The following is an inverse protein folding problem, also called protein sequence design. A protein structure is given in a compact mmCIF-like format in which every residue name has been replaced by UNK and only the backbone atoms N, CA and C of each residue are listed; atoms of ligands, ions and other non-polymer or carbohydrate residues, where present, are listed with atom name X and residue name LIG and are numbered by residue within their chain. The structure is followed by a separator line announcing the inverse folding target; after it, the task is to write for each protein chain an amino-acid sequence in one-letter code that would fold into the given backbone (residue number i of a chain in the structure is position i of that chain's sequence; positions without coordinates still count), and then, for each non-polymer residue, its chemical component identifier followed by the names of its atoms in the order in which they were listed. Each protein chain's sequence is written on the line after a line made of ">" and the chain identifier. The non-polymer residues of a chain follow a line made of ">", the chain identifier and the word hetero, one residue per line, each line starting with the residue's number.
data_IF_315506612569
#
_entry.id   IF_315506612569
#
_cell.length_a   1.000
_cell.length_b   1.000
_cell.length_c   1.000
_cell.angle_alpha   90.00
_cell.angle_beta   90.00
_cell.angle_gamma   90.00
#
_symmetry.space_group_name_H-M   'P 1'
#
loop_
_entity.id
_entity.type
_entity.pdbx_description
1 polymer ?
#
# COMPACT_ATOMS: atom_id res chain seq x y z
N UNK A 1 25.99 4.61 26.40
CA UNK A 1 25.22 4.22 25.55
C UNK A 1 24.58 5.61 24.96
N UNK A 2 24.49 5.80 23.60
CA UNK A 2 23.79 7.28 23.65
C UNK A 2 22.60 6.95 23.65
N UNK A 3 22.14 7.89 24.36
CA UNK A 3 20.56 7.86 24.52
C UNK A 3 19.54 8.20 22.87
N UNK A 4 18.97 7.03 22.95
CA UNK A 4 17.99 6.45 21.65
C UNK A 4 16.73 7.56 21.63
N UNK A 5 16.75 8.01 20.46
CA UNK A 5 15.26 8.97 20.51
C UNK A 5 14.35 8.45 21.04
N UNK A 6 13.52 9.66 21.43
CA UNK A 6 12.49 8.99 21.88
C UNK A 6 11.00 8.47 20.15
N UNK A 7 10.42 7.51 20.36
CA UNK A 7 9.41 7.65 19.13
C UNK A 7 8.35 8.44 19.59
N UNK A 8 8.41 9.30 18.68
CA UNK A 8 7.22 9.86 18.40
C UNK A 8 6.01 9.37 17.75
N UNK A 9 4.93 9.30 17.63
CA UNK A 9 4.06 8.55 16.87
C UNK A 9 3.27 9.57 16.48
N UNK A 10 2.76 9.12 14.77
CA UNK A 10 2.44 9.46 13.79
C UNK A 10 1.29 9.17 13.30
N UNK A 11 0.26 10.40 12.50
CA UNK A 11 -1.07 9.13 11.73
C UNK A 11 -1.19 10.33 10.99
N UNK A 12 -1.64 10.09 10.15
CA UNK A 12 -1.85 10.53 8.36
C UNK A 12 -3.77 10.19 8.26
N UNK A 13 -3.81 11.56 7.57
CA UNK A 13 -5.28 11.59 6.76
C UNK A 13 -5.08 11.51 5.44
N UNK A 14 -5.85 10.78 4.73
CA UNK A 14 -5.29 10.02 3.69
C UNK A 14 -5.83 10.61 2.67
N UNK A 15 -5.53 11.56 1.55
CA UNK A 15 -6.66 12.42 0.77
C UNK A 15 -6.37 11.96 -0.87
N UNK A 16 -7.77 10.79 -1.33
CA UNK A 16 -7.96 10.71 -2.67
C UNK A 16 -8.03 11.55 -3.57
N UNK A 17 -6.85 11.64 -4.76
CA UNK A 17 -6.97 12.63 -5.66
C UNK A 17 -6.87 11.77 -6.79
N UNK A 18 -8.03 12.02 -7.69
CA UNK A 18 -8.61 11.51 -9.37
C UNK A 18 -6.68 11.84 -9.95
N UNK A 19 -6.24 10.92 -10.46
CA UNK A 19 -4.86 10.78 -11.54
C UNK A 19 -5.32 11.44 -12.71
N UNK A 20 -6.79 11.10 -12.83
CA UNK A 20 -7.17 11.78 -14.81
C UNK A 20 -6.92 10.35 -15.34
N UNK A 21 -5.65 9.52 -15.23
CA UNK A 21 -5.14 7.99 -15.66
C UNK A 21 -6.94 7.18 -15.66
N UNK A 22 -7.24 6.26 -16.73
CA UNK A 22 -7.90 4.98 -16.77
C UNK A 22 -7.34 4.38 -17.59
N UNK A 23 -7.86 2.73 -17.50
CA UNK A 23 -7.50 1.47 -18.32
C UNK A 23 -8.83 0.74 -18.02
N UNK A 24 -8.89 0.48 -19.76
CA UNK A 24 -10.11 -0.16 -20.67
C UNK A 24 -9.72 -1.67 -20.85
N UNK A 25 -8.24 -1.83 -20.84
CA UNK A 25 -7.70 -2.96 -21.56
C UNK A 25 -6.86 -3.13 -20.80
N UNK A 26 -5.92 -4.31 -21.23
CA UNK A 26 -5.17 -4.90 -19.99
C UNK A 26 -3.48 -4.34 -20.33
N UNK A 27 -3.39 -3.91 -21.64
CA UNK A 27 -2.53 -2.85 -22.14
C UNK A 27 -2.46 -1.51 -21.93
N UNK A 28 -3.31 -0.97 -21.66
CA UNK A 28 -3.97 0.30 -21.51
C UNK A 28 -3.40 1.00 -19.96
N UNK A 29 -3.84 -0.97 -19.14
CA UNK A 29 -3.19 -0.95 -17.29
C UNK A 29 -1.62 -1.11 -17.37
N UNK A 30 -0.89 -1.71 -18.06
CA UNK A 30 0.51 -1.70 -17.71
C UNK A 30 0.90 -0.22 -18.61
N UNK A 31 0.53 0.29 -19.42
CA UNK A 31 1.47 1.52 -19.74
C UNK A 31 0.69 2.52 -18.48
N UNK A 32 -0.64 2.59 -17.89
CA UNK A 32 -0.63 3.31 -16.75
C UNK A 32 -0.06 3.28 -15.65
N UNK A 33 0.46 1.77 -15.22
CA UNK A 33 0.86 1.59 -14.11
C UNK A 33 2.64 2.06 -14.14
N UNK A 34 2.72 2.27 -15.80
CA UNK A 34 4.00 2.77 -16.05
C UNK A 34 4.43 4.40 -15.63
N UNK A 35 3.62 4.87 -15.54
CA UNK A 35 3.13 6.35 -16.00
C UNK A 35 2.59 6.76 -13.98
N UNK A 36 1.82 6.61 -13.26
CA UNK A 36 1.18 6.52 -12.43
C UNK A 36 1.93 6.91 -11.05
N UNK A 37 1.61 7.57 -10.26
CA UNK A 37 2.54 7.80 -9.18
C UNK A 37 2.25 6.97 -8.04
N UNK A 38 3.09 6.79 -6.94
CA UNK A 38 3.26 5.58 -6.19
C UNK A 38 2.28 5.90 -5.82
N UNK A 39 1.90 7.03 -5.22
CA UNK A 39 0.25 6.83 -4.49
C UNK A 39 -1.19 6.30 -5.02
N UNK A 40 -0.91 6.15 -6.13
CA UNK A 40 -2.27 5.11 -6.46
C UNK A 40 -1.77 3.76 -6.01
N UNK A 41 -0.26 3.07 -6.53
CA UNK A 41 -0.15 1.93 -6.01
C UNK A 41 -0.37 1.89 -4.48
N UNK A 42 -0.25 2.41 -3.56
CA UNK A 42 -0.12 2.55 -2.37
C UNK A 42 -1.70 2.28 -1.98
N UNK A 43 -2.79 3.22 -2.67
CA UNK A 43 -4.41 3.06 -2.28
C UNK A 43 -5.13 2.01 -2.97
N UNK A 44 -4.99 1.31 -4.43
CA UNK A 44 -5.03 -0.02 -4.99
C UNK A 44 -3.98 -1.00 -4.63
N UNK A 45 -3.59 -1.08 -3.62
CA UNK A 45 -2.98 -2.38 -3.33
C UNK A 45 -2.59 -2.62 -1.61
N UNK A 46 -1.90 -1.38 -1.29
CA UNK A 46 -1.80 -1.21 0.37
C UNK A 46 -3.02 -1.11 1.10
N UNK A 47 -3.88 0.44 0.84
CA UNK A 47 -4.76 0.60 1.57
C UNK A 47 -5.71 -0.08 1.51
N UNK A 48 -6.10 -1.34 0.94
CA UNK A 48 -7.07 -2.10 0.67
C UNK A 48 -7.36 -3.26 1.72
N UNK A 49 -6.53 -3.29 2.42
CA UNK A 49 -6.16 -3.58 4.32
C UNK A 49 -7.07 -3.19 4.69
N UNK A 50 -7.87 -1.90 4.93
CA UNK A 50 -8.77 -1.20 5.63
C UNK A 50 -10.11 -1.84 5.04
N UNK A 51 -10.29 -2.06 3.52
CA UNK A 51 -11.60 -2.47 2.57
C UNK A 51 -11.64 -3.23 1.98
N UNK A 52 -10.62 -4.52 2.76
CA UNK A 52 -11.01 -5.92 2.64
C UNK A 52 -12.37 -6.55 2.67
N UNK A 53 -13.27 -6.10 3.66
CA UNK A 53 -14.84 -6.60 3.94
C UNK A 53 -15.60 -5.94 2.81
N UNK A 54 -15.13 -4.91 1.85
CA UNK A 54 -15.79 -4.66 0.78
C UNK A 54 -15.67 -5.48 -0.86
N UNK A 55 -14.63 -6.00 -0.39
CA UNK A 55 -14.13 -7.21 -1.20
C UNK A 55 -14.21 -8.48 -1.75
N UNK A 56 -14.52 -9.28 -2.53
CA UNK A 56 -14.81 -10.95 -2.85
C UNK A 56 -13.65 -11.41 -1.97
N UNK A 57 -13.87 -12.50 -1.14
CA UNK A 57 -13.00 -13.11 -0.18
C UNK A 57 -11.32 -13.19 -1.13
N UNK A 58 -11.30 -13.67 -2.39
CA UNK A 58 -10.92 -14.21 -3.99
C UNK A 58 -9.68 -13.08 -3.81
N UNK A 59 -10.16 -11.59 -3.74
CA UNK A 59 -9.14 -10.83 -4.11
C UNK A 59 -8.92 -9.93 -2.75
N UNK A 60 -7.52 -9.02 -2.89
CA UNK A 60 -6.59 -8.15 -2.23
C UNK A 60 -6.33 -7.28 -2.30
N UNK A 61 -6.46 -7.03 -3.46
CA UNK A 61 -6.14 -5.44 -4.35
C UNK A 61 -6.96 -5.24 -5.56
N UNK A 62 -7.25 -3.91 -5.92
CA UNK A 62 -7.92 -3.28 -6.84
C UNK A 62 -7.74 -4.02 -7.99
N UNK A 63 -6.69 -4.23 -8.31
CA UNK A 63 -6.34 -4.66 -9.70
C UNK A 63 -6.19 -6.11 -10.14
N UNK A 64 -6.68 -7.27 -9.05
CA UNK A 64 -6.61 -8.32 -9.24
C UNK A 64 -8.14 -8.52 -9.53
N UNK A 65 -9.22 -7.48 -8.38
CA UNK A 65 -10.44 -7.49 -8.76
C UNK A 65 -10.71 -7.04 -9.83
N UNK A 66 -10.39 -6.01 -10.64
CA UNK A 66 -10.53 -5.51 -11.51
C UNK A 66 -10.19 -6.81 -13.28
N UNK A 67 -8.91 -7.31 -13.20
CA UNK A 67 -8.61 -8.53 -14.08
C UNK A 67 -9.89 -9.44 -14.20
N UNK A 68 -10.48 -10.02 -12.60
CA UNK A 68 -11.17 -11.29 -12.84
C UNK A 68 -12.38 -10.30 -12.67
N UNK A 69 -13.12 -9.46 -12.53
CA UNK A 69 -14.22 -9.32 -12.59
C UNK A 69 -14.91 -8.04 -14.40
N UNK A 70 -13.46 -7.46 -14.49
CA UNK A 70 -14.43 -6.58 -15.82
C UNK A 70 -13.62 -7.77 -16.79
N UNK A 71 -12.17 -7.69 -16.63
CA UNK A 71 -11.70 -8.68 -17.81
C UNK A 71 -12.22 -9.73 -17.85
N UNK A 72 -12.27 -10.31 -16.85
CA UNK A 72 -13.29 -11.67 -17.18
C UNK A 72 -11.62 -13.29 -16.74
N UNK A 73 -10.61 -12.44 -16.40
CA UNK A 73 -9.23 -13.37 -16.33
C UNK A 73 -9.19 -13.59 -15.17
N UNK A 74 -9.47 -14.90 -14.75
CA UNK A 74 -9.60 -15.45 -13.07
C UNK A 74 -7.86 -15.97 -12.90
N UNK A 75 -7.42 -16.86 -13.91
CA UNK A 75 -5.93 -17.01 -13.44
C UNK A 75 -5.19 -15.75 -13.27
N UNK A 76 -5.25 -15.16 -14.28
CA UNK A 76 -4.14 -13.85 -14.11
C UNK A 76 -4.36 -13.05 -12.62
N UNK A 77 -5.86 -12.97 -12.51
CA UNK A 77 -6.02 -12.34 -11.40
C UNK A 77 -5.49 -13.05 -10.03
N UNK A 78 -6.05 -14.24 -10.00
CA UNK A 78 -5.36 -15.30 -8.86
C UNK A 78 -3.53 -15.18 -8.88
N UNK A 79 -3.27 -14.74 -10.27
CA UNK A 79 -1.19 -14.74 -10.25
C UNK A 79 -0.88 -13.31 -9.45
N UNK A 80 -2.09 -12.25 -9.94
CA UNK A 80 -1.83 -10.88 -9.51
C UNK A 80 -2.28 -11.17 -7.54
N UNK A 81 -3.20 -11.67 -6.70
CA UNK A 81 -3.33 -11.74 -5.82
C UNK A 81 -2.33 -12.33 -4.81
N UNK A 82 -1.44 -13.28 -5.97
CA UNK A 82 -0.23 -13.81 -5.25
C UNK A 82 0.96 -12.59 -4.93
N UNK A 83 0.95 -11.39 -5.33
CA UNK A 83 1.96 -10.22 -5.16
C UNK A 83 1.84 -9.97 -3.26
N UNK A 84 3.07 -10.30 -2.91
CA UNK A 84 3.24 -9.90 -1.51
C UNK A 84 3.51 -8.67 -1.30
N UNK A 85 2.81 -8.15 -0.32
CA UNK A 85 3.36 -6.81 0.44
C UNK A 85 3.64 -6.51 1.66
N UNK A 86 4.51 -7.39 1.94
CA UNK A 86 5.61 -7.65 3.15
C UNK A 86 6.51 -7.14 3.09
N UNK A 87 7.52 -6.95 4.46
CA UNK A 87 9.02 -6.33 3.96
C UNK A 87 9.51 -7.62 2.91
N UNK A 88 10.59 -7.09 2.48
CA UNK A 88 11.02 -5.47 2.42
C UNK A 88 10.69 -4.27 1.28
N UNK A 89 9.45 -5.20 0.70
CA UNK A 89 8.75 -4.33 -0.66
C UNK A 89 7.75 -3.42 -0.07
N UNK A 90 8.30 -2.22 -1.47
CA UNK A 90 7.62 -1.11 -1.59
C UNK A 90 6.28 -1.01 -2.53
N UNK A 91 6.14 0.30 -2.91
CA UNK A 91 5.11 0.83 -3.98
C UNK A 91 5.91 0.20 -5.30
N UNK A 92 6.91 0.87 -5.24
CA UNK A 92 7.51 0.59 -6.91
C UNK A 92 8.06 -0.88 -7.20
N UNK A 93 8.56 -2.09 -6.17
CA UNK A 93 8.28 -3.37 -6.34
C UNK A 93 6.86 -3.87 -6.40
N UNK A 94 5.79 -3.65 -5.83
CA UNK A 94 4.71 -4.16 -6.58
C UNK A 94 4.11 -3.81 -7.76
N UNK A 95 4.51 -2.61 -8.38
CA UNK A 95 4.54 -2.08 -9.29
C UNK A 95 4.83 -2.50 -10.51
N UNK A 96 6.59 -3.36 -10.35
CA UNK A 96 7.07 -3.48 -11.20
C UNK A 96 6.56 -5.58 -11.50
N UNK A 97 6.13 -6.00 -10.00
CA UNK A 97 5.32 -7.37 -10.02
C UNK A 97 3.99 -7.51 -10.53
N UNK A 98 3.17 -6.29 -10.67
CA UNK A 98 2.16 -6.25 -11.51
C UNK A 98 1.91 -6.01 -12.90
N UNK A 99 3.39 -5.16 -13.80
CA UNK A 99 3.77 -5.27 -14.53
C UNK A 99 4.69 -6.30 -15.62
N UNK A 100 4.99 -7.23 -14.99
CA UNK A 100 5.99 -8.22 -15.28
C UNK A 100 4.70 -9.37 -15.36
N UNK A 101 3.93 -9.56 -14.42
CA UNK A 101 2.80 -10.64 -14.67
C UNK A 101 1.76 -10.01 -15.61
N UNK A 102 1.30 -8.46 -15.63
CA UNK A 102 0.37 -8.15 -16.82
C UNK A 102 0.84 -8.37 -18.59
N UNK A 103 2.56 -8.04 -18.53
CA UNK A 103 3.09 -7.61 -19.73
C UNK A 103 2.82 -8.89 -21.18
N UNK A 104 2.86 -9.97 -20.15
CA UNK A 104 2.81 -11.62 -21.37
C UNK A 104 1.37 -11.57 -22.06
N UNK A 105 0.49 -11.08 -21.09
CA UNK A 105 -0.87 -11.06 -21.36
C UNK A 105 -1.42 -10.28 -22.15
N UNK A 106 -0.85 -8.85 -22.03
CA UNK A 106 -1.43 -7.49 -22.47
C UNK A 106 -2.08 -7.45 -24.06
N UNK A 107 -3.22 -7.09 -23.94
CA UNK A 107 -4.22 -7.13 -25.07
C UNK A 107 -5.16 -5.82 -25.38
N UNK A 108 -5.36 -5.36 -26.56
CA UNK A 108 -6.71 -4.35 -26.55
C UNK A 108 -8.09 -5.05 -26.40
N UNK A 109 -8.15 -6.22 -25.93
CA UNK A 109 -9.43 -6.57 -25.40
C UNK A 109 -10.19 -5.67 -23.98
N UNK A 110 -11.64 -4.94 -24.63
CA UNK A 110 -12.26 -4.46 -23.70
C UNK A 110 -12.55 -4.69 -22.66
N UNK A 111 -12.83 -4.22 -21.04
CA UNK A 111 -13.20 -4.49 -20.07
C UNK A 111 -14.75 -3.96 -20.55
N UNK A 112 -15.36 -4.86 -19.19
CA UNK A 112 -16.92 -4.19 -19.12
C UNK A 112 -16.99 -3.30 -18.66
N UNK A 113 -16.01 -2.36 -17.17
CA UNK A 113 -15.50 -1.26 -16.99
C UNK A 113 -14.36 -0.63 -16.54
N UNK A 114 -14.21 0.63 -17.05
CA UNK A 114 -12.51 0.89 -16.72
C UNK A 114 -12.11 0.64 -15.47
N UNK A 115 -10.70 0.83 -15.61
CA UNK A 115 -10.33 1.29 -14.23
C UNK A 115 -9.79 2.45 -14.08
N UNK A 116 -10.07 2.96 -12.54
CA UNK A 116 -10.10 4.70 -12.44
C UNK A 116 -8.80 4.47 -11.66
N UNK A 117 -7.82 4.88 -12.17
CA UNK A 117 -6.58 5.43 -10.56
C UNK A 117 -6.93 6.31 -10.16
N UNK A 118 -6.68 6.37 -8.66
CA UNK A 118 -6.76 7.07 -7.44
C UNK A 118 -5.61 7.31 -7.35
N UNK A 119 -4.93 8.48 -6.78
CA UNK A 119 -3.99 8.32 -5.84
C UNK A 119 -4.26 8.61 -4.65
N UNK A 120 -3.36 8.26 -3.72
CA UNK A 120 -3.42 8.50 -2.43
C UNK A 120 -2.00 9.07 -1.33
N UNK A 121 -2.36 10.71 -1.16
CA UNK A 121 -1.55 11.28 -0.39
C UNK A 121 -1.52 11.82 1.01
N UNK A 122 -0.50 11.04 1.79
CA UNK A 122 -0.67 11.45 3.43
C UNK A 122 -0.36 12.33 4.08
N UNK A 123 -1.86 13.10 4.32
CA UNK A 123 -1.38 14.34 5.20
C UNK A 123 -0.91 14.01 6.76
N UNK A 124 0.70 14.15 7.05
CA UNK A 124 0.96 13.93 8.28
C UNK A 124 0.55 14.36 9.63
N UNK A 125 0.20 14.44 10.54
CA UNK A 125 0.16 15.60 11.75
C UNK A 125 0.62 14.42 12.86
N UNK A 126 0.97 15.07 13.70
CA UNK A 126 1.86 14.44 15.01
C UNK A 126 1.18 14.35 16.04
N UNK A 127 0.73 12.89 16.68
CA UNK A 127 0.11 12.66 18.01
C UNK A 127 0.80 12.87 19.00
N UNK A 128 0.22 13.06 20.72
CA UNK A 128 0.36 13.35 21.53
C UNK A 128 1.39 12.14 21.86
N UNK A 129 1.60 11.39 21.82
CA UNK A 129 2.55 9.75 22.23
C UNK A 129 3.56 9.59 21.96
N UNK A 130 4.40 10.06 22.88
CA UNK A 130 5.80 9.44 22.52
C UNK A 130 6.54 8.63 23.58
N UNK A 131 7.18 7.73 23.07
CA UNK A 131 7.72 6.47 23.90
C UNK A 131 9.24 6.56 24.13
N UNK A 132 9.81 6.82 25.35
CA UNK A 132 11.32 6.61 25.62
C UNK A 132 11.74 5.55 26.15
N UNK A 133 11.06 4.10 26.57
CA UNK A 133 11.26 2.59 26.59
C UNK A 133 10.44 1.96 26.18
N UNK A 134 10.68 0.56 26.24
CA UNK A 134 10.10 -0.25 25.91
C UNK A 134 8.25 -0.67 26.09
N UNK A 135 8.04 -0.07 27.51
CA UNK A 135 7.12 0.13 28.23
C UNK A 135 6.02 1.13 27.92
N UNK A 136 6.55 1.91 27.63
CA UNK A 136 5.52 3.10 26.56
C UNK A 136 5.47 3.18 25.85
N UNK A 137 6.43 2.34 25.16
CA UNK A 137 6.34 2.11 23.27
C UNK A 137 4.94 0.83 23.72
N UNK A 138 4.68 -0.25 24.36
CA UNK A 138 3.72 -1.25 24.30
C UNK A 138 2.60 -0.29 24.93
N UNK A 139 2.39 0.53 26.06
CA UNK A 139 1.45 1.28 26.11
C UNK A 139 0.74 2.36 25.00
N UNK A 140 1.69 2.83 24.54
CA UNK A 140 0.91 3.64 23.61
C UNK A 140 0.70 3.26 22.41
N UNK A 141 1.36 1.94 21.68
CA UNK A 141 0.88 1.40 20.93
C UNK A 141 -0.87 0.49 20.90
N UNK A 142 -0.88 0.57 21.95
CA UNK A 142 -2.30 -0.09 22.55
C UNK A 142 -3.52 1.51 23.07
N UNK A 143 -2.83 2.67 22.75
CA UNK A 143 -3.66 3.65 22.93
C UNK A 143 -3.67 4.42 22.03
N UNK A 144 -3.01 4.72 20.33
CA UNK A 144 -2.63 5.59 19.51
C UNK A 144 -3.95 5.00 18.42
N UNK A 145 -4.22 5.68 18.16
CA UNK A 145 -5.49 5.57 16.52
C UNK A 145 -5.10 4.29 15.56
N UNK A 146 -5.82 3.62 15.40
CA UNK A 146 -5.35 2.48 14.09
C UNK A 146 -4.86 3.51 13.08
N UNK A 147 -5.59 4.89 12.82
CA UNK A 147 -4.01 5.25 11.66
C UNK A 147 -2.81 5.23 11.99
N UNK A 148 -2.74 5.80 13.12
CA UNK A 148 -1.05 5.86 13.83
C UNK A 148 -0.12 4.83 13.34
N UNK A 149 -0.75 3.18 13.42
CA UNK A 149 0.18 2.16 13.79
C UNK A 149 -0.20 1.99 11.91
N UNK A 150 -1.48 1.67 11.04
CA UNK A 150 -0.97 1.73 9.53
C UNK A 150 -0.16 2.99 8.86
N UNK A 151 0.44 3.89 9.61
CA UNK A 151 0.91 5.55 8.97
C UNK A 151 2.70 4.63 9.50
N UNK A 152 3.48 3.94 10.46
CA UNK A 152 4.60 3.39 11.16
C UNK A 152 4.80 2.21 10.31
N UNK A 153 3.74 1.08 10.73
CA UNK A 153 3.70 -0.19 10.08
C UNK A 153 3.51 -0.14 8.43
N UNK A 154 2.62 0.53 7.25
CA UNK A 154 2.74 0.51 6.33
C UNK A 154 2.97 1.85 5.69
N UNK A 155 2.54 2.48 5.63
CA UNK A 155 2.73 3.91 4.61
C UNK A 155 4.23 4.82 4.45
N UNK A 156 4.56 4.81 6.07
CA UNK A 156 6.04 5.31 5.59
C UNK A 156 6.52 4.37 4.86
N UNK A 157 6.80 3.09 5.46
CA UNK A 157 7.73 1.89 4.81
C UNK A 157 7.54 1.80 3.58
N UNK A 158 6.15 1.47 2.88
CA UNK A 158 6.21 1.28 1.21
C UNK A 158 6.10 2.91 0.35
N UNK A 159 5.89 4.08 0.88
CA UNK A 159 6.21 5.37 0.07
C UNK A 159 6.95 5.68 0.42
N UNK A 160 7.83 5.91 1.46
CA UNK A 160 8.92 6.84 1.91
C UNK A 160 10.42 5.98 0.85
N UNK A 161 10.11 4.45 1.02
CA UNK A 161 11.15 3.57 0.55
C UNK A 161 11.64 3.18 1.63
N UNK A 162 11.17 3.36 3.13
CA UNK A 162 12.26 2.74 4.11
C UNK A 162 11.86 1.34 3.95
N UNK A 163 11.81 0.41 3.44
CA UNK A 163 11.77 -1.01 3.09
C UNK A 163 11.61 -2.12 4.50
N UNK A 164 11.34 -1.11 5.63
CA UNK A 164 11.05 -1.55 7.15
C UNK A 164 10.74 -0.66 8.07
N UNK A 165 9.11 -1.18 8.81
CA UNK A 165 8.77 -0.42 9.48
C UNK A 165 9.21 0.43 10.69
N UNK A 166 8.85 1.38 11.07
CA UNK A 166 9.65 2.38 11.85
C UNK A 166 9.45 1.89 13.26
N UNK A 167 8.60 0.93 13.53
CA UNK A 167 8.30 0.51 14.82
C UNK A 167 9.90 -0.60 15.00
N UNK A 168 10.42 -1.53 14.37
CA UNK A 168 11.24 -2.21 13.79
C UNK A 168 12.45 -1.83 13.61
N UNK A 169 12.48 -0.57 13.28
CA UNK A 169 13.92 0.51 12.96
C UNK A 169 13.97 0.90 14.63
N UNK A 170 13.49 1.53 15.07
CA UNK A 170 13.72 2.13 16.89
C UNK A 170 14.07 1.07 17.84
N UNK A 171 12.64 0.03 17.19
CA UNK A 171 13.54 -1.02 18.51
C UNK A 171 15.14 -1.42 18.47
N UNK A 172 15.42 -1.71 17.57
CA UNK A 172 16.72 -2.25 16.89
C UNK A 172 17.75 -1.47 17.18
N UNK A 173 17.40 0.15 16.82
CA UNK A 173 18.30 1.47 17.14
C UNK A 173 18.17 1.57 18.88
N UNK A 174 17.18 0.93 19.32
CA UNK A 174 17.05 0.92 21.18
C UNK A 174 17.63 -0.22 21.73
N UNK A 175 18.23 -1.07 21.03
CA UNK A 175 18.78 -2.46 21.23
C UNK A 175 18.02 -3.48 21.90
N UNK A 176 16.42 -3.53 21.65
CA UNK A 176 15.43 -4.00 22.43
C UNK A 176 14.90 -5.39 20.57
#
# INVERSE_FOLDING_TARGET
>A
MDAVEPFAFYGAYYVSIYTGLRARTLSEMVDALASVDGGAIFHHFFHKVREKHLMPPQYFDDFALWVGESLGRRDLAMAITQISGREPKTVEDVRRELIEIMTPHADAAPAKSPFVFVSMEPVVYKTKYVARDLGQFLDAVAEVPDESIVYHFVTRRVLEGAKRNDFSRWLAEAGL
#
